data_IF_863664436947
#
_entry.id   IF_863664436947
#
_cell.length_a   1.000
_cell.length_b   1.000
_cell.length_c   1.000
_cell.angle_alpha   90.00
_cell.angle_beta   90.00
_cell.angle_gamma   90.00
#
_symmetry.space_group_name_H-M   'P 1'
#
loop_
_entity.id
_entity.type
_entity.pdbx_description
1 polymer ?
#
# COMPACT_ATOMS: atom_id res chain seq x y z
N UNK A 1 -11.32 21.12 8.64
CA UNK A 1 -11.61 20.74 7.64
C UNK A 1 -10.35 19.61 7.65
N UNK A 2 -10.32 18.14 7.41
CA UNK A 2 -9.17 17.39 7.86
C UNK A 2 -8.87 16.40 6.84
N UNK A 3 -7.72 16.33 6.52
CA UNK A 3 -7.54 14.70 5.59
C UNK A 3 -7.85 13.55 6.30
N UNK A 4 -7.93 13.95 7.51
CA UNK A 4 -7.89 12.61 8.47
C UNK A 4 -9.27 11.64 8.44
N UNK A 5 -10.29 12.68 7.66
CA UNK A 5 -11.61 12.53 8.12
C UNK A 5 -12.20 11.70 6.67
N UNK A 6 -11.15 11.38 5.36
CA UNK A 6 -11.33 11.03 4.17
C UNK A 6 -10.45 10.12 3.69
N UNK A 7 -9.37 9.44 4.62
CA UNK A 7 -8.61 8.66 4.43
C UNK A 7 -9.03 6.78 4.84
N UNK A 8 -8.42 5.97 4.02
CA UNK A 8 -8.55 5.15 4.63
C UNK A 8 -7.83 4.58 5.22
N UNK A 9 -8.88 4.15 6.67
CA UNK A 9 -7.99 3.91 7.61
C UNK A 9 -6.99 2.06 8.02
N UNK A 10 -7.58 1.08 6.99
CA UNK A 10 -6.95 -0.03 6.83
C UNK A 10 -6.17 0.12 5.48
N UNK A 11 -4.65 -0.03 5.50
CA UNK A 11 -3.82 0.70 4.46
C UNK A 11 -3.08 -0.82 4.43
N UNK A 12 -3.47 -1.34 3.08
CA UNK A 12 -2.64 -2.13 2.97
C UNK A 12 -1.36 -1.79 2.14
N UNK A 13 -0.13 -2.33 2.68
CA UNK A 13 1.82 -1.95 2.61
C UNK A 13 2.07 -3.27 2.09
N UNK A 14 3.20 -3.07 1.31
CA UNK A 14 4.34 -4.30 1.09
C UNK A 14 5.76 -3.68 1.50
N UNK A 15 6.20 -4.81 1.61
CA UNK A 15 7.81 -5.00 1.86
C UNK A 15 8.67 -4.76 0.33
N UNK A 16 9.63 -4.01 0.61
CA UNK A 16 10.45 -3.81 -1.13
C UNK A 16 10.96 -4.78 -1.44
N UNK A 17 11.12 -5.91 -0.94
CA UNK A 17 11.07 -7.22 -1.88
C UNK A 17 10.27 -7.92 -2.51
N UNK A 18 9.06 -7.40 -2.08
CA UNK A 18 8.11 -7.76 -2.36
C UNK A 18 7.66 -7.97 -3.73
N UNK A 19 7.48 -9.18 -4.76
CA UNK A 19 7.36 -9.18 -6.23
C UNK A 19 6.46 -8.86 -6.82
N UNK A 20 6.84 -7.74 -8.21
CA UNK A 20 5.76 -7.13 -9.07
C UNK A 20 4.30 -8.16 -8.85
N UNK A 21 4.87 -9.38 -9.23
CA UNK A 21 3.26 -10.06 -9.41
C UNK A 21 2.37 -9.84 -8.12
N UNK A 22 2.86 -10.46 -6.81
CA UNK A 22 2.56 -10.09 -5.58
C UNK A 22 1.50 -9.16 -5.65
N UNK A 23 2.19 -8.13 -5.50
CA UNK A 23 1.82 -6.32 -5.42
C UNK A 23 0.48 -6.35 -6.05
N UNK A 24 0.73 -6.90 -7.84
CA UNK A 24 -0.45 -7.21 -8.11
C UNK A 24 -1.39 -7.63 -7.98
N UNK A 25 -1.63 -9.21 -7.74
CA UNK A 25 -2.57 -9.69 -7.21
C UNK A 25 -3.29 -8.90 -5.71
N UNK A 26 -2.11 -8.53 -5.32
CA UNK A 26 -2.67 -7.63 -3.68
C UNK A 26 -3.79 -6.46 -3.90
N UNK A 27 -3.48 -5.73 -5.54
CA UNK A 27 -4.07 -4.78 -5.35
C UNK A 27 -5.71 -5.06 -6.19
N UNK A 28 -5.42 -6.27 -6.73
CA UNK A 28 -6.85 -7.25 -7.35
C UNK A 28 -7.32 -7.27 -6.69
N UNK A 29 -7.14 -7.93 -5.37
CA UNK A 29 -7.88 -8.54 -4.39
C UNK A 29 -8.25 -7.85 -3.92
N UNK A 30 -8.33 -6.26 -3.49
CA UNK A 30 -8.14 -5.52 -2.31
C UNK A 30 -8.85 -4.34 -3.53
N UNK A 31 -9.04 -4.70 -4.64
CA UNK A 31 -9.62 -3.13 -5.61
C UNK A 31 -8.83 -1.88 -5.58
N UNK A 32 -7.49 -1.73 -4.82
CA UNK A 32 -6.91 -0.97 -4.83
C UNK A 32 -6.11 -0.90 -6.08
N UNK A 33 -5.54 0.51 -6.42
CA UNK A 33 -4.72 1.05 -7.44
C UNK A 33 -3.00 1.41 -7.06
N UNK A 34 -2.68 1.79 -5.97
CA UNK A 34 -1.45 2.15 -4.84
C UNK A 34 -1.31 1.23 -3.39
N UNK A 35 -0.52 0.49 -3.91
CA UNK A 35 0.24 0.03 -2.32
C UNK A 35 1.41 1.01 -1.68
N UNK A 36 1.55 1.09 -0.57
CA UNK A 36 2.89 1.92 0.26
C UNK A 36 3.78 0.87 -0.09
N UNK A 37 5.01 1.12 -0.26
CA UNK A 37 6.08 -0.10 0.60
C UNK A 37 6.65 0.66 1.55
N UNK A 38 6.89 -0.05 2.57
CA UNK A 38 7.42 0.19 3.76
C UNK A 38 7.95 -0.84 4.59
N UNK A 39 9.26 -0.27 4.66
CA UNK A 39 10.83 -1.08 5.37
C UNK A 39 10.65 -0.62 6.85
N UNK A 40 11.35 -1.34 7.44
CA UNK A 40 11.08 -1.50 9.00
C UNK A 40 10.50 -0.18 9.37
N UNK A 41 9.02 -0.42 9.48
CA UNK A 41 8.09 0.88 9.73
C UNK A 41 8.33 2.30 9.38
N UNK A 42 8.96 2.29 8.20
CA UNK A 42 9.16 3.57 7.37
C UNK A 42 8.59 3.51 6.09
N UNK A 43 8.04 4.56 5.79
CA UNK A 43 7.68 4.53 3.97
C UNK A 43 8.96 4.86 3.25
N UNK A 44 8.96 3.75 2.29
CA UNK A 44 10.07 4.05 1.17
C UNK A 44 9.58 3.75 0.04
N UNK A 45 8.55 3.48 -0.26
CA UNK A 45 7.88 3.65 -1.70
C UNK A 45 6.25 3.93 -2.05
N UNK A 46 6.37 4.21 -2.88
CA UNK A 46 4.64 3.82 -3.82
C UNK A 46 4.71 3.24 -4.75
N UNK A 47 3.71 1.91 -5.18
CA UNK A 47 3.25 1.59 -6.43
C UNK A 47 1.95 1.29 -6.71
#
# INVERSE_FOLDING_TARGET
MLVKGWISSQVISVDEETSMMKAFVLMKENNIRRLPVVQKGKLVGIV
#
